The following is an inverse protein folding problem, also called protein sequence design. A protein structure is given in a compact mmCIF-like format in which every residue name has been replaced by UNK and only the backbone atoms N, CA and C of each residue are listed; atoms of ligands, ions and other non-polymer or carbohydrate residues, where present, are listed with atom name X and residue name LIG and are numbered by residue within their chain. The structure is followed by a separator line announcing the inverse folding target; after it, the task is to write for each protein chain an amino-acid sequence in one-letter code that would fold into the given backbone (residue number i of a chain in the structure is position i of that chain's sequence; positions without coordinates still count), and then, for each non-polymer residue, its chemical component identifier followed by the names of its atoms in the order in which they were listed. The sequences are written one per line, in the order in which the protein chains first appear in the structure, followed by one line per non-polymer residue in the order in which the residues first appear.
data_IF_506239473912
#
_entry.id   IF_506239473912
#
_cell.length_a   1.000
_cell.length_b   1.000
_cell.length_c   1.000
_cell.angle_alpha   90.00
_cell.angle_beta   90.00
_cell.angle_gamma   90.00
#
_symmetry.space_group_name_H-M   'P 1'
#
loop_
_entity.id
_entity.type
_entity.pdbx_description
1 polymer ?
#
# COMPACT_ATOMS: atom_id res chain seq x y z
N UNK A 1 -21.33 19.93 -4.61
CA UNK A 1 -19.77 19.11 -5.56
C UNK A 1 -20.14 17.76 -6.38
N UNK A 2 -20.37 18.62 -7.66
CA UNK A 2 -20.13 17.14 -8.66
C UNK A 2 -19.22 16.33 -8.36
N UNK A 3 -19.27 14.76 -8.52
CA UNK A 3 -17.94 13.69 -8.52
C UNK A 3 -17.94 13.46 -9.99
N UNK A 4 -16.77 13.69 -10.60
CA UNK A 4 -16.48 12.97 -11.92
C UNK A 4 -15.68 11.48 -11.72
N UNK A 5 -15.66 10.96 -12.49
CA UNK A 5 -14.95 9.85 -12.71
C UNK A 5 -14.57 9.49 -13.85
N UNK A 6 -13.30 9.62 -14.46
CA UNK A 6 -13.14 9.02 -15.59
C UNK A 6 -12.72 7.99 -15.82
N UNK A 7 -12.66 7.08 -16.80
CA UNK A 7 -12.26 5.73 -17.36
C UNK A 7 -11.31 5.73 -18.86
N UNK A 8 -9.86 5.34 -17.96
CA UNK A 8 -8.64 5.34 -19.45
C UNK A 8 -8.71 4.14 -19.20
N UNK A 9 -8.55 3.49 -20.73
CA UNK A 9 -8.04 2.39 -21.39
C UNK A 9 -7.03 2.13 -21.91
N UNK A 10 -5.82 1.92 -21.68
CA UNK A 10 -4.69 1.98 -22.97
C UNK A 10 -4.30 0.62 -23.52
N UNK A 11 -4.37 0.99 -24.56
CA UNK A 11 -4.10 -0.25 -25.49
C UNK A 11 -2.62 -0.73 -25.74
N UNK A 12 -2.41 -1.62 -26.00
CA UNK A 12 -1.09 -2.07 -26.92
C UNK A 12 -1.21 -2.01 -28.35
N UNK A 13 -0.16 -1.80 -28.79
CA UNK A 13 -0.70 -1.32 -30.10
C UNK A 13 0.40 -2.58 -31.05
N UNK A 14 1.26 -2.93 -30.26
CA UNK A 14 2.18 -4.22 -30.45
C UNK A 14 1.41 -5.40 -30.81
N UNK A 15 0.08 -5.31 -29.80
CA UNK A 15 -0.86 -6.79 -29.73
C UNK A 15 -1.64 -7.04 -30.97
N UNK A 16 -1.91 -6.20 -31.89
CA UNK A 16 -3.00 -5.75 -33.15
C UNK A 16 -1.95 -5.76 -34.34
N UNK A 17 -2.53 -6.56 -35.49
CA UNK A 17 -2.13 -6.11 -36.93
C UNK A 17 -2.47 -5.10 -37.23
N UNK A 18 -3.24 -4.02 -37.04
CA UNK A 18 -3.78 -3.06 -37.65
C UNK A 18 -3.66 -1.94 -36.92
N UNK A 19 -3.87 -0.39 -36.77
CA UNK A 19 -4.48 0.56 -35.45
C UNK A 19 -5.70 0.60 -35.62
N UNK A 20 -6.72 0.16 -36.43
CA UNK A 20 -8.15 0.00 -36.54
C UNK A 20 -8.46 -0.45 -35.74
N UNK A 21 -7.96 -1.88 -35.59
CA UNK A 21 -8.22 -3.43 -34.96
C UNK A 21 -8.19 -2.91 -33.54
N UNK A 22 -7.06 -2.22 -33.26
CA UNK A 22 -6.57 -2.21 -31.65
C UNK A 22 -7.62 -1.19 -30.84
N UNK A 23 -7.94 -0.09 -32.58
CA UNK A 23 -8.86 1.17 -31.79
C UNK A 23 -10.22 0.67 -31.26
N UNK A 24 -10.68 -0.38 -32.34
CA UNK A 24 -12.14 -0.93 -32.37
C UNK A 24 -11.86 -1.74 -31.30
N UNK A 25 -11.37 -2.59 -30.78
CA UNK A 25 -11.44 -3.42 -29.34
C UNK A 25 -11.33 -2.73 -27.83
N UNK A 26 -10.32 -1.80 -28.20
CA UNK A 26 -9.94 -0.74 -27.08
C UNK A 26 -11.05 0.16 -26.66
N UNK A 27 -12.21 0.45 -27.56
CA UNK A 27 -13.57 1.22 -27.28
C UNK A 27 -14.97 0.09 -26.92
N UNK A 28 -14.27 -0.90 -27.47
CA UNK A 28 -15.27 -2.11 -26.94
C UNK A 28 -15.11 -2.37 -25.47
N UNK A 29 -13.24 -2.76 -25.31
CA UNK A 29 -13.54 -2.82 -23.54
C UNK A 29 -13.04 -1.79 -22.84
N UNK A 30 -13.32 -0.29 -23.24
CA UNK A 30 -13.53 0.48 -22.74
C UNK A 30 -15.64 0.69 -22.17
N UNK A 31 -16.03 0.39 -22.74
CA UNK A 31 -17.36 0.51 -22.99
C UNK A 31 -17.95 -1.04 -21.38
N UNK A 32 -17.03 -1.49 -21.68
CA UNK A 32 -17.26 -2.88 -20.76
C UNK A 32 -16.96 -2.45 -19.47
N UNK A 33 -15.93 -2.01 -19.20
CA UNK A 33 -15.33 -1.19 -18.26
C UNK A 33 -16.17 -0.09 -17.63
N UNK A 34 -17.32 0.69 -18.27
CA UNK A 34 -18.10 1.76 -18.11
C UNK A 34 -19.30 0.91 -17.49
N UNK A 35 -19.68 0.06 -18.56
CA UNK A 35 -21.02 -0.79 -18.41
C UNK A 35 -20.69 -1.45 -16.23
N UNK A 36 -19.53 -2.15 -16.57
CA UNK A 36 -19.31 -2.28 -14.61
C UNK A 36 -19.22 -1.47 -13.77
N UNK A 37 -18.49 -0.09 -14.53
CA UNK A 37 -18.71 1.35 -13.28
C UNK A 37 -20.33 1.91 -12.96
N UNK A 38 -21.20 1.83 -13.97
CA UNK A 38 -22.37 2.57 -13.76
C UNK A 38 -23.80 1.68 -13.71
N UNK A 39 -23.19 0.27 -13.74
CA UNK A 39 -24.49 -0.97 -13.69
C UNK A 39 -23.88 -1.59 -12.13
N UNK A 40 -23.15 -1.25 -11.52
CA UNK A 40 -22.37 -1.53 -10.28
C UNK A 40 -23.42 -1.32 -9.27
N UNK A 41 -24.69 -2.13 -8.89
CA UNK A 41 -25.67 -2.61 -7.46
C UNK A 41 -24.23 -2.44 -6.41
N UNK A 42 -23.46 -1.82 -6.34
CA UNK A 42 -22.63 -1.96 -4.89
C UNK A 42 -23.14 -2.09 -3.30
N UNK A 43 -23.51 -3.11 -2.88
CA UNK A 43 -23.49 -2.68 -1.18
C UNK A 43 -23.13 -1.41 -0.76
N UNK A 44 -24.08 -0.38 -0.74
CA UNK A 44 -23.77 0.99 -0.10
C UNK A 44 -22.81 0.66 1.43
N UNK A 45 -21.70 0.28 1.33
CA UNK A 45 -20.84 0.28 2.45
C UNK A 45 -20.86 1.53 2.65
N UNK A 46 -21.60 2.68 4.19
CA UNK A 46 -21.14 3.46 4.12
C UNK A 46 -19.91 4.04 4.39
N UNK A 47 -19.49 4.92 3.80
CA UNK A 47 -18.31 5.64 3.65
C UNK A 47 -17.62 5.31 5.01
N UNK A 48 -18.56 5.61 5.95
CA UNK A 48 -18.48 5.54 7.59
C UNK A 48 -18.58 4.40 8.38
N UNK A 49 -19.23 3.54 8.09
CA UNK A 49 -19.89 2.35 8.55
C UNK A 49 -17.99 1.40 8.99
N UNK A 50 -17.23 1.68 9.04
CA UNK A 50 -16.58 0.58 9.95
C UNK A 50 -16.29 0.86 11.23
N UNK A 51 -17.29 0.07 11.87
CA UNK A 51 -17.42 -0.49 13.86
C UNK A 51 -16.08 -1.02 13.87
N UNK A 52 -15.42 0.05 14.05
CA UNK A 52 -14.10 -0.27 14.51
C UNK A 52 -13.73 -0.34 16.41
N UNK A 53 -14.03 -1.21 16.94
CA UNK A 53 -13.78 -1.14 18.44
C UNK A 53 -12.21 -1.36 19.03
N UNK A 54 -11.68 -0.07 18.80
CA UNK A 54 -10.27 0.22 18.70
C UNK A 54 -10.09 -0.25 20.16
N UNK A 55 -11.06 -0.46 21.30
CA UNK A 55 -10.89 -0.69 22.65
C UNK A 55 -10.58 -2.51 22.61
N UNK A 56 -10.65 -3.34 21.74
CA UNK A 56 -10.83 -4.25 21.99
C UNK A 56 -8.71 -4.89 21.07
N UNK A 57 -8.05 -5.24 22.12
CA UNK A 57 -6.61 -6.32 21.54
C UNK A 57 -7.13 -6.89 21.16
N UNK A 58 -6.99 -7.25 19.66
CA UNK A 58 -6.68 -9.29 19.15
C UNK A 58 -5.42 -9.48 20.66
N UNK A 59 -5.43 -10.82 20.33
CA UNK A 59 -4.40 -11.72 21.03
C UNK A 59 -3.20 -11.50 20.44
N UNK A 60 -1.84 -11.24 21.68
CA UNK A 60 -0.19 -10.85 21.24
C UNK A 60 0.28 -11.19 20.29
N UNK A 61 1.01 -10.91 19.18
CA UNK A 61 2.01 -11.38 18.11
C UNK A 61 2.53 -11.61 19.04
N UNK A 62 2.96 -13.25 18.82
CA UNK A 62 3.63 -13.96 18.92
C UNK A 62 4.40 -14.70 18.34
N UNK A 63 4.34 -14.69 16.85
CA UNK A 63 5.31 -14.69 15.59
C UNK A 63 6.06 -13.76 15.23
N UNK A 64 7.29 -13.89 15.57
CA UNK A 64 8.37 -12.44 15.31
C UNK A 64 9.54 -13.35 14.59
N UNK A 65 9.99 -12.87 13.76
CA UNK A 65 11.40 -13.33 13.18
C UNK A 65 12.66 -13.23 14.10
N UNK A 66 12.31 -12.60 15.30
CA UNK A 66 13.69 -12.76 16.44
C UNK A 66 12.85 -12.16 17.32
N UNK A 67 13.42 -13.28 18.49
CA UNK A 67 13.41 -12.84 20.00
C UNK A 67 13.74 -11.22 20.48
N UNK A 68 12.78 -11.08 21.28
CA UNK A 68 13.61 -9.68 22.51
C UNK A 68 14.40 -9.15 22.13
N UNK A 69 15.26 -10.22 23.00
CA UNK A 69 16.36 -10.50 23.50
C UNK A 69 17.55 -10.55 22.35
N UNK A 70 17.07 -11.34 21.40
CA UNK A 70 17.79 -11.07 19.73
C UNK A 70 18.01 -9.59 19.54
N UNK A 71 16.77 -9.16 19.07
CA UNK A 71 16.54 -7.60 18.77
C UNK A 71 17.30 -6.55 19.83
N UNK A 72 17.33 -6.80 21.50
CA UNK A 72 17.97 -5.48 22.05
C UNK A 72 19.81 -6.73 21.81
N UNK A 73 20.35 -7.55 21.67
CA UNK A 73 21.49 -7.49 21.47
C UNK A 73 21.64 -6.90 20.30
N UNK A 74 20.67 -7.19 18.77
CA UNK A 74 21.52 -6.26 17.85
C UNK A 74 21.13 -4.80 17.82
N UNK A 75 20.57 -4.23 18.78
CA UNK A 75 20.59 -2.55 19.40
C UNK A 75 22.00 -2.56 19.89
N UNK A 76 22.68 -3.35 20.83
CA UNK A 76 23.79 -2.87 21.34
C UNK A 76 25.18 -3.45 20.65
N UNK A 77 25.21 -4.44 19.65
CA UNK A 77 26.25 -4.38 18.69
C UNK A 77 26.14 -3.29 17.59
N UNK A 78 25.13 -2.53 17.67
CA UNK A 78 24.76 -1.38 16.75
C UNK A 78 25.54 -0.24 17.39
N UNK A 79 25.03 0.07 18.64
CA UNK A 79 25.93 0.99 19.17
C UNK A 79 27.26 0.87 19.00
N UNK A 80 27.99 -0.31 19.83
CA UNK A 80 29.25 -0.74 19.43
C UNK A 80 29.91 -0.03 18.19
N UNK A 81 29.30 -0.20 16.83
CA UNK A 81 29.64 -0.19 15.67
C UNK A 81 29.18 1.24 15.44
N UNK A 82 28.82 2.10 15.96
CA UNK A 82 28.45 3.72 16.27
C UNK A 82 29.56 3.83 16.99
N UNK A 83 30.04 3.88 17.59
CA UNK A 83 31.15 4.32 18.60
C UNK A 83 32.29 3.97 18.45
N UNK A 84 32.27 3.00 17.81
CA UNK A 84 34.07 2.68 16.47
C UNK A 84 34.03 3.32 15.35
N UNK A 85 32.92 3.90 15.14
CA UNK A 85 33.08 4.68 13.78
C UNK A 85 32.55 3.92 12.49
N UNK A 86 32.20 3.25 12.74
CA UNK A 86 31.83 2.20 11.53
C UNK A 86 30.70 2.08 10.58
N UNK A 87 29.72 3.08 11.06
CA UNK A 87 28.55 3.75 11.04
C UNK A 87 27.93 4.88 11.51
N UNK A 88 27.33 5.86 11.19
CA UNK A 88 26.75 6.60 11.32
C UNK A 88 24.97 6.38 12.36
N UNK A 89 24.41 5.30 11.59
CA UNK A 89 23.43 5.55 12.03
C UNK A 89 23.11 4.10 10.99
N UNK A 90 21.99 2.99 12.00
CA UNK A 90 21.24 1.94 10.96
C UNK A 90 20.42 1.80 12.03
N UNK A 91 18.98 1.53 10.46
CA UNK A 91 17.52 1.34 11.12
C UNK A 91 17.38 -0.27 11.25
N UNK A 92 17.53 -0.94 12.05
CA UNK A 92 17.11 -2.49 12.77
C UNK A 92 15.37 -2.59 12.32
N UNK A 93 14.99 -3.76 11.89
CA UNK A 93 13.25 -3.99 11.76
C UNK A 93 13.36 -5.29 12.19
N UNK A 94 12.33 -5.95 12.56
CA UNK A 94 12.11 -7.18 12.77
C UNK A 94 10.55 -7.48 12.47
N UNK A 95 10.07 -8.79 11.85
CA UNK A 95 8.99 -9.44 10.77
C UNK A 95 7.93 -9.96 12.10
N UNK A 96 6.66 -9.34 12.45
CA UNK A 96 5.57 -10.18 12.88
C UNK A 96 4.81 -11.04 12.06
N UNK A 97 4.04 -12.05 12.63
CA UNK A 97 3.43 -12.75 11.50
C UNK A 97 2.35 -13.30 12.10
N UNK A 98 0.65 -13.40 11.40
CA UNK A 98 -0.28 -14.06 11.97
C UNK A 98 -0.95 -14.37 11.21
N UNK A 99 -1.83 -15.24 11.34
CA UNK A 99 -2.84 -15.90 10.23
C UNK A 99 -4.00 -15.23 10.55
N UNK A 100 -4.49 -14.81 9.50
CA UNK A 100 -5.83 -13.90 9.06
C UNK A 100 -6.72 -14.96 8.71
N UNK A 101 -8.37 -15.09 8.30
CA UNK A 101 -9.34 -15.24 8.00
C UNK A 101 -9.98 -13.59 7.22
N UNK A 102 -9.86 -13.28 7.34
CA UNK A 102 -10.22 -11.63 7.40
C UNK A 102 -10.25 -11.06 6.08
N UNK A 103 -11.01 -10.50 5.88
CA UNK A 103 -10.70 -10.14 3.83
C UNK A 103 -9.83 -9.08 3.57
N UNK A 104 -8.68 -9.13 3.11
CA UNK A 104 -7.89 -8.41 2.57
C UNK A 104 -8.25 -6.73 2.34
N UNK A 105 -9.42 -6.79 2.02
CA UNK A 105 -10.23 -5.54 1.47
C UNK A 105 -10.89 -4.69 2.65
N UNK A 106 -11.05 -5.80 3.69
CA UNK A 106 -11.41 -5.12 5.11
C UNK A 106 -10.51 -4.62 5.77
N UNK A 107 -9.08 -5.47 5.88
CA UNK A 107 -7.59 -4.93 6.50
C UNK A 107 -7.77 -3.68 6.03
N UNK A 108 -7.56 -3.43 4.51
CA UNK A 108 -7.28 -1.92 3.79
C UNK A 108 -7.82 -0.90 4.33
N UNK A 109 -9.75 -1.38 4.44
CA UNK A 109 -10.74 0.02 4.69
C UNK A 109 -10.67 0.03 5.83
N UNK A 110 -9.97 -0.81 7.40
CA UNK A 110 -9.69 -0.75 8.77
C UNK A 110 -8.79 0.26 9.04
N UNK A 111 -7.29 -0.08 8.01
CA UNK A 111 -6.19 0.31 7.99
C UNK A 111 -6.33 2.11 7.69
N UNK A 112 -7.15 2.02 6.70
CA UNK A 112 -7.76 3.42 6.37
C UNK A 112 -8.66 4.23 7.27
N UNK A 113 -9.20 3.93 7.90
CA UNK A 113 -9.94 4.28 8.96
C UNK A 113 -9.23 4.61 10.13
N UNK A 114 -8.12 3.62 10.55
CA UNK A 114 -6.91 4.03 11.80
C UNK A 114 -5.92 4.73 12.00
N UNK A 115 -5.56 4.60 10.65
CA UNK A 115 -4.14 5.16 10.10
C UNK A 115 -4.05 5.89 8.62
N UNK A 116 -5.15 7.11 8.23
CA UNK A 116 -5.67 7.58 7.31
C UNK A 116 -4.29 8.12 6.79
N UNK A 117 -3.79 7.87 5.74
CA UNK A 117 -2.25 8.48 4.75
C UNK A 117 -2.59 9.11 3.85
N UNK A 118 -1.63 9.90 3.07
CA UNK A 118 -2.00 10.50 1.65
C UNK A 118 -1.34 9.35 0.68
N UNK A 119 -0.42 8.45 1.22
CA UNK A 119 -0.06 7.58 0.38
C UNK A 119 -0.83 5.89 0.86
N UNK A 120 -1.84 5.65 0.80
CA UNK A 120 -2.77 3.96 0.33
C UNK A 120 -2.63 3.47 -0.50
N UNK A 121 -2.16 2.42 0.07
CA UNK A 121 -2.12 1.01 -0.96
C UNK A 121 -2.70 -0.09 -1.19
N UNK A 122 -3.67 -0.70 -2.26
CA UNK A 122 -3.93 -1.93 -1.59
C UNK A 122 -3.61 -2.50 -3.44
N UNK A 123 -2.60 -3.21 -3.28
CA UNK A 123 -2.56 -4.37 -4.45
C UNK A 123 -2.43 -5.39 -4.16
N UNK A 124 -2.89 -5.84 -5.51
CA UNK A 124 -3.56 -7.74 -5.43
C UNK A 124 -2.33 -8.14 -6.57
N UNK A 125 -0.90 -8.74 -6.05
CA UNK A 125 -0.29 -9.32 -6.80
C UNK A 125 -0.54 -10.92 -6.86
N UNK A 126 -0.02 -11.56 -8.18
CA UNK A 126 -0.43 -12.83 -8.42
C UNK A 126 0.43 -13.75 -6.71
N UNK A 127 0.71 -13.67 -6.59
CA UNK A 127 1.01 -14.45 -5.14
C UNK A 127 0.45 -14.07 -3.51
N UNK A 128 0.71 -12.65 -3.79
CA UNK A 128 0.16 -11.91 -2.48
C UNK A 128 -0.73 -10.90 -2.88
N UNK A 129 -1.28 -10.29 -1.69
CA UNK A 129 -2.28 -9.06 -1.54
C UNK A 129 -1.24 -8.16 -0.22
N UNK A 130 -0.34 -6.97 -1.21
CA UNK A 130 -0.15 -6.06 -0.58
C UNK A 130 -1.07 -4.81 0.38
N UNK A 131 -1.45 -4.71 1.55
CA UNK A 131 -2.10 -3.41 1.91
C UNK A 131 -1.46 -2.95 2.90
N UNK A 132 -1.04 -1.27 2.76
CA UNK A 132 -0.20 -0.36 3.32
C UNK A 132 -0.96 1.22 3.70
N UNK A 133 -0.49 1.62 4.36
CA UNK A 133 -0.56 2.80 5.16
C UNK A 133 0.85 4.23 5.16
N UNK A 134 1.23 4.97 4.05
CA UNK A 134 2.23 5.54 4.33
C UNK A 134 2.53 7.03 4.51
N UNK A 135 2.48 7.35 5.46
CA UNK A 135 2.79 8.62 5.64
C UNK A 135 3.29 9.49 4.55
N UNK A 136 4.81 8.61 3.71
CA UNK A 136 5.67 9.68 3.30
C UNK A 136 5.95 8.87 1.82
N UNK A 137 6.54 9.56 1.08
CA UNK A 137 6.91 8.84 -0.28
C UNK A 137 8.95 8.68 0.12
N UNK A 138 8.66 8.55 -0.73
CA UNK A 138 10.65 8.05 -0.81
C UNK A 138 10.97 8.92 -2.04
N UNK A 139 10.53 8.94 -3.08
CA UNK A 139 11.07 10.04 -4.03
C UNK A 139 9.30 10.33 -4.89
N UNK A 140 9.47 11.22 -5.61
CA UNK A 140 8.24 11.98 -6.39
C UNK A 140 9.22 12.30 -7.58
N UNK A 141 8.67 12.03 -9.01
CA UNK A 141 9.24 12.81 -10.56
C UNK A 141 7.85 13.47 -10.84
N UNK A 142 8.34 15.01 -10.85
CA UNK A 142 7.27 15.49 -11.52
C UNK A 142 7.93 16.45 -12.69
N UNK A 143 7.93 15.77 -13.92
CA UNK A 143 8.83 16.23 -15.23
C UNK A 143 9.87 16.22 -15.26
N UNK A 144 10.80 17.30 -14.89
CA UNK A 144 12.22 17.10 -14.61
C UNK A 144 12.46 17.23 -13.47
N UNK A 145 11.74 17.51 -11.72
CA UNK A 145 11.61 17.32 -10.99
C UNK A 145 11.76 16.67 -9.88
N UNK A 146 12.47 16.17 -9.02
CA UNK A 146 12.90 15.02 -8.60
C UNK A 146 12.81 15.38 -6.38
N UNK A 147 11.59 15.37 -6.19
CA UNK A 147 11.76 15.62 -5.00
C UNK A 147 11.62 14.33 -3.98
N UNK A 148 11.95 14.64 -2.94
CA UNK A 148 12.46 13.58 -2.00
C UNK A 148 12.01 14.18 -0.30
N UNK A 149 11.72 13.52 0.38
CA UNK A 149 11.66 13.35 1.77
C UNK A 149 12.33 12.63 2.21
N UNK A 150 13.85 13.58 2.53
CA UNK A 150 14.89 12.57 3.39
C UNK A 150 14.46 13.05 5.04
N UNK A 151 14.37 11.94 5.79
CA UNK A 151 14.67 11.68 6.94
C UNK A 151 15.74 11.71 7.65
N UNK A 152 16.89 12.48 7.11
CA UNK A 152 18.00 13.04 7.98
C UNK A 152 17.76 13.71 8.73
N UNK A 153 18.15 13.96 10.11
CA UNK A 153 18.04 14.80 11.55
C UNK A 153 16.87 14.88 11.82
N UNK A 154 16.34 14.52 13.38
CA UNK A 154 16.36 14.95 14.51
C UNK A 154 17.10 14.01 15.28
N UNK A 155 18.25 14.35 15.67
CA UNK A 155 19.20 14.24 16.40
C UNK A 155 19.04 14.88 17.82
#
# INVERSE_FOLDING_TARGET
MLKESYIIHWVRLDQYPSTEEAYKDGVKRLEILASKVRDCDLPKLAPDSVELSTQQFGTPLTQSSMTSDEYKSAVLQAKEHILAGDIFQILLSQRFERRTFADPFEIYRALRAVNPSPYMTYLQARVCILVGSRPEILTRVKSVIVLSNCWFLNM
#
